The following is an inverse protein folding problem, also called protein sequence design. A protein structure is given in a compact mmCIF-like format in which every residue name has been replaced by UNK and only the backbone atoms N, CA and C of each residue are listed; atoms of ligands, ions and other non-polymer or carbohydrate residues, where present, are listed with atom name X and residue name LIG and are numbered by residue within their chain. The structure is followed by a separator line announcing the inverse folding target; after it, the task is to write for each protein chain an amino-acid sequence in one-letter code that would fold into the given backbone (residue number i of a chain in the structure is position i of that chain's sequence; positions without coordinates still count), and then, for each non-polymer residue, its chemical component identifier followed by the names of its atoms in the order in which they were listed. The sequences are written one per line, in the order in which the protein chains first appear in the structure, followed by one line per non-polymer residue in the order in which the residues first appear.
data_IF_199602385182
#
_entry.id   IF_199602385182
#
_cell.length_a   1.000
_cell.length_b   1.000
_cell.length_c   1.000
_cell.angle_alpha   90.00
_cell.angle_beta   90.00
_cell.angle_gamma   90.00
#
_symmetry.space_group_name_H-M   'P 1'
#
loop_
_entity.id
_entity.type
_entity.pdbx_description
1 polymer ?
#
# COMPACT_ATOMS: atom_id res chain seq x y z
N UNK A 1 -0.91 21.07 -1.33
CA UNK A 1 -1.01 19.04 -0.99
C UNK A 1 -1.69 18.37 -2.48
N UNK A 2 -1.24 17.82 -3.61
CA UNK A 2 -1.67 17.31 -4.09
C UNK A 2 -3.62 16.91 -4.11
N UNK A 3 -4.01 16.93 -4.14
CA UNK A 3 -5.59 16.25 -3.93
C UNK A 3 -5.64 14.64 -4.46
N UNK A 4 -4.92 14.67 -5.78
CA UNK A 4 -4.69 12.98 -6.16
C UNK A 4 -4.40 12.41 -4.98
N UNK A 5 -2.89 13.09 -3.70
CA UNK A 5 -2.33 12.02 -2.98
C UNK A 5 -3.07 12.21 -1.70
N UNK A 6 -4.25 13.13 -1.74
CA UNK A 6 -5.53 12.98 -0.63
C UNK A 6 -6.42 11.59 -0.91
N UNK A 7 -7.03 11.58 -1.74
CA UNK A 7 -7.80 10.78 -2.41
C UNK A 7 -7.04 9.40 -2.41
N UNK A 8 -6.11 9.23 -2.92
CA UNK A 8 -5.05 8.09 -2.63
C UNK A 8 -4.85 7.78 -1.27
N UNK A 9 -4.44 8.31 -0.35
CA UNK A 9 -4.39 8.43 1.23
C UNK A 9 -5.75 7.87 1.82
N UNK A 10 -6.77 8.73 1.63
CA UNK A 10 -8.15 8.57 2.07
C UNK A 10 -9.43 6.65 0.92
N UNK A 11 -8.50 6.87 -0.35
CA UNK A 11 -8.93 5.24 -0.97
C UNK A 11 -8.26 4.09 -0.09
N UNK A 12 -6.90 4.31 0.13
CA UNK A 12 -6.27 3.34 1.08
C UNK A 12 -6.60 3.13 2.39
N UNK A 13 -7.11 4.21 3.11
CA UNK A 13 -7.65 3.63 4.67
C UNK A 13 -8.88 3.55 4.51
N UNK A 14 -9.80 3.25 3.71
CA UNK A 14 -10.72 2.62 3.59
C UNK A 14 -10.73 0.86 3.13
N UNK A 15 -9.50 0.52 2.86
CA UNK A 15 -9.07 -0.83 2.59
C UNK A 15 -9.67 -1.48 1.47
N UNK A 16 -9.72 -0.61 0.49
CA UNK A 16 -9.38 -0.65 -0.86
C UNK A 16 -8.16 -0.59 -1.37
N UNK A 17 -8.07 -2.08 -1.50
CA UNK A 17 -6.77 -2.45 -2.41
C UNK A 17 -6.49 -2.46 -3.61
N UNK A 18 -7.54 -2.33 -4.51
CA UNK A 18 -7.33 -2.41 -6.05
C UNK A 18 -6.71 -0.81 -6.34
N UNK A 19 -6.56 0.05 -5.60
CA UNK A 19 -5.86 1.49 -5.81
C UNK A 19 -4.48 0.99 -5.25
N UNK A 20 -4.21 0.58 -4.21
CA UNK A 20 -2.38 -0.27 -3.44
C UNK A 20 -2.34 -1.07 -4.90
N UNK A 21 -2.84 -1.86 -5.39
CA UNK A 21 -2.55 -2.72 -6.40
C UNK A 21 -1.81 -2.49 -7.43
N UNK A 22 -2.55 -1.00 -7.96
CA UNK A 22 -1.62 -0.45 -9.12
C UNK A 22 -0.28 0.20 -8.66
N UNK A 23 0.12 0.89 -7.07
CA UNK A 23 1.42 0.61 -7.05
C UNK A 23 2.22 -0.77 -7.29
N UNK A 24 1.70 -1.52 -6.20
CA UNK A 24 2.44 -2.97 -5.98
C UNK A 24 3.24 -3.77 -7.36
N UNK A 25 2.05 -3.89 -8.33
CA UNK A 25 1.89 -4.26 -9.51
C UNK A 25 3.37 -3.91 -10.56
N UNK A 26 3.99 -2.71 -10.42
CA UNK A 26 4.65 -1.91 -10.76
C UNK A 26 5.80 -2.47 -10.68
N UNK A 27 7.42 -2.34 -11.34
CA UNK A 27 8.56 -2.02 -10.68
C UNK A 27 8.90 -1.15 -9.91
N UNK A 28 9.31 -1.24 -8.06
CA UNK A 28 9.68 0.11 -7.73
C UNK A 28 8.54 0.34 -6.78
N UNK A 29 7.50 0.45 -7.09
CA UNK A 29 6.04 1.03 -6.79
C UNK A 29 6.13 1.44 -5.26
N UNK A 30 6.41 -0.18 -4.78
CA UNK A 30 6.32 -0.29 -3.29
C UNK A 30 7.50 1.22 -2.42
N UNK A 31 8.73 0.98 -2.96
CA UNK A 31 9.55 1.83 -3.14
C UNK A 31 9.25 3.26 -3.00
N UNK A 32 8.48 3.65 -4.11
CA UNK A 32 7.95 4.98 -4.45
C UNK A 32 6.71 5.62 -2.91
N UNK A 33 6.04 4.47 -2.59
CA UNK A 33 5.39 4.25 -1.50
C UNK A 33 6.23 4.67 0.07
N UNK A 34 7.41 3.83 -0.08
CA UNK A 34 8.35 3.77 0.92
C UNK A 34 8.81 5.62 1.14
N UNK A 35 9.22 6.02 -0.17
CA UNK A 35 9.89 7.30 -0.08
C UNK A 35 9.04 8.29 -0.03
N UNK A 36 7.85 8.45 -0.57
CA UNK A 36 6.49 9.23 -0.19
C UNK A 36 6.68 9.51 1.59
N UNK A 37 6.47 8.11 2.17
CA UNK A 37 6.26 8.11 3.33
C UNK A 37 7.57 8.82 4.33
N UNK A 38 8.80 8.74 3.67
CA UNK A 38 9.46 9.41 4.16
C UNK A 38 9.84 10.27 4.21
N UNK A 39 9.21 11.28 3.03
CA UNK A 39 8.95 12.59 3.02
C UNK A 39 8.36 13.39 3.66
N UNK A 40 7.19 12.87 3.45
CA UNK A 40 6.20 12.80 4.79
C UNK A 40 6.85 12.99 6.15
N UNK A 41 7.13 11.92 6.64
CA UNK A 41 7.85 12.12 7.98
C UNK A 41 8.35 13.50 8.25
N UNK A 42 9.37 13.90 7.06
CA UNK A 42 10.69 14.71 7.44
C UNK A 42 9.82 15.87 7.47
N UNK A 43 8.60 16.34 7.04
CA UNK A 43 8.03 17.25 7.49
C UNK A 43 7.43 17.54 8.35
N UNK A 44 7.33 16.95 9.33
CA UNK A 44 7.10 17.03 10.92
C UNK A 44 8.11 17.53 11.93
N UNK A 45 7.33 18.36 12.97
CA UNK A 45 8.40 18.89 13.67
C UNK A 45 10.25 18.21 14.12
N UNK A 46 10.80 18.47 13.50
CA UNK A 46 12.30 17.69 13.73
C UNK A 46 12.51 16.56 15.04
N UNK A 47 12.11 17.16 15.89
CA UNK A 47 12.03 16.35 17.60
C UNK A 47 10.40 15.69 17.47
N UNK A 48 9.90 15.05 16.74
CA UNK A 48 8.89 14.04 17.14
C UNK A 48 9.20 12.80 17.14
N UNK A 49 9.16 12.47 18.02
CA UNK A 49 10.43 11.30 18.60
C UNK A 49 9.11 9.88 18.20
N UNK A 50 8.19 10.42 17.28
CA UNK A 50 7.35 8.97 16.72
C UNK A 50 7.89 8.92 15.30
N UNK A 51 8.43 9.02 14.74
CA UNK A 51 8.85 9.10 13.29
C UNK A 51 9.14 8.47 12.98
N UNK A 52 10.26 7.27 14.00
CA UNK A 52 10.85 6.10 13.81
C UNK A 52 9.67 4.84 14.09
N UNK A 53 8.03 5.22 14.68
CA UNK A 53 7.45 4.38 15.09
C UNK A 53 6.54 4.32 13.62
N UNK A 54 6.55 5.55 13.40
CA UNK A 54 5.10 6.00 12.14
C UNK A 54 6.03 5.23 10.89
N UNK A 55 7.13 5.28 10.55
CA UNK A 55 7.86 5.15 9.57
C UNK A 55 7.31 3.27 9.73
N UNK A 56 7.96 2.46 10.54
CA UNK A 56 7.77 1.46 11.15
C UNK A 56 6.22 0.45 10.85
N UNK A 57 5.64 1.67 10.95
CA UNK A 57 3.69 1.20 10.94
C UNK A 57 3.30 1.07 9.83
N UNK A 58 4.10 2.49 8.87
CA UNK A 58 3.67 2.63 7.54
C UNK A 58 4.27 1.19 6.86
N UNK A 59 5.69 0.98 7.05
CA UNK A 59 6.18 0.01 6.37
C UNK A 59 5.16 -1.84 6.65
N UNK A 60 4.61 -2.05 7.84
CA UNK A 60 3.98 -2.69 8.74
C UNK A 60 2.64 -2.69 7.69
N UNK A 61 2.22 -1.55 7.80
CA UNK A 61 0.96 -1.62 6.51
C UNK A 61 0.94 -2.22 4.87
N UNK A 62 2.34 -1.56 4.21
CA UNK A 62 2.59 -2.13 3.27
C UNK A 62 2.67 -3.50 2.96
N UNK A 63 3.52 -4.12 3.97
CA UNK A 63 3.66 -5.60 4.17
C UNK A 63 1.96 -6.35 4.23
N UNK A 64 1.22 -5.98 5.16
CA UNK A 64 -0.20 -6.47 5.00
C UNK A 64 -0.81 -6.19 3.90
N UNK A 65 -0.72 -5.28 3.11
CA UNK A 65 -1.39 -4.59 1.84
C UNK A 65 -0.56 -5.46 0.63
N UNK A 66 0.72 -5.76 0.47
CA UNK A 66 1.11 -6.60 -0.32
C UNK A 66 0.59 -8.17 -0.20
N UNK A 67 0.58 -8.56 0.79
CA UNK A 67 -0.29 -9.72 1.36
C UNK A 67 -1.28 -10.36 1.48
N UNK A 68 -1.94 -9.19 1.05
CA UNK A 68 -3.47 -9.31 0.70
C UNK A 68 -3.86 -9.30 -1.01
N UNK A 69 -3.15 -8.83 -1.54
CA UNK A 69 -3.22 -8.71 -2.66
C UNK A 69 -2.53 -9.81 -3.60
N UNK A 70 -1.76 -10.47 -2.80
CA UNK A 70 -0.92 -11.96 -2.71
C UNK A 70 -2.36 -12.90 -2.49
N UNK A 71 -2.79 -12.84 -1.76
CA UNK A 71 -3.96 -14.36 -1.19
C UNK A 71 -5.00 -13.26 -2.26
N UNK A 72 -5.61 -12.07 -2.86
CA UNK A 72 -6.96 -12.07 -3.84
C UNK A 72 -6.02 -13.10 -5.07
N UNK A 73 -5.09 -12.18 -5.95
CA UNK A 73 -4.53 -13.04 -6.85
C UNK A 73 -4.70 -14.41 -7.08
N UNK A 74 -4.11 -15.14 -5.80
CA UNK A 74 -4.28 -16.99 -6.22
C UNK A 74 -5.81 -17.28 -5.70
N UNK A 75 -6.69 -16.24 -5.22
CA UNK A 75 -7.95 -16.43 -4.79
C UNK A 75 -8.74 -16.10 -6.30
N UNK A 76 -8.54 -15.47 -7.26
CA UNK A 76 -9.06 -15.43 -8.48
C UNK A 76 -8.44 -16.00 -9.41
N UNK A 77 -7.27 -16.81 -9.41
CA UNK A 77 -6.59 -18.03 -9.73
C UNK A 77 -7.48 -19.31 -9.80
N UNK A 78 -7.78 -19.74 -8.29
CA UNK A 78 -8.62 -20.99 -7.86
C UNK A 78 -10.11 -20.55 -8.77
N UNK A 79 -10.93 -19.85 -8.66
CA UNK A 79 -11.69 -19.36 -8.99
C UNK A 79 -12.08 -19.27 -10.54
N UNK A 80 -11.07 -18.99 -11.68
CA UNK A 80 -11.11 -19.16 -12.34
C UNK A 80 -10.58 -20.54 -12.99
N UNK A 81 -9.41 -20.97 -12.96
CA UNK A 81 -9.46 -22.88 -13.01
C UNK A 81 -10.91 -23.40 -12.64
N UNK A 82 -11.75 -23.29 -11.42
CA UNK A 82 -13.23 -24.38 -11.50
C UNK A 82 -13.70 -23.78 -11.99
N UNK A 83 -13.98 -22.38 -13.17
CA UNK A 83 -14.78 -22.35 -14.15
C UNK A 83 -14.43 -22.64 -15.47
N UNK A 84 -13.57 -22.98 -15.87
CA UNK A 84 -12.47 -23.23 -16.83
C UNK A 84 -12.20 -24.76 -17.28
N UNK A 85 -12.48 -25.04 -15.83
CA UNK A 85 -12.09 -27.27 -16.09
C UNK A 85 -13.59 -27.56 -15.61
N UNK A 86 -14.66 -27.17 -16.29
CA UNK A 86 -15.94 -27.60 -16.43
C UNK A 86 -16.26 -27.90 -18.19
#
# INVERSE_FOLDING_TARGET
MNEHLHDAIRTLSKGDTRFAESFFRRPGGRRYLENISLILLHTLLPNATEKEAMYQGFVQVLDNMEERILHQLKGEEIVEEALHGS
#
